data_IF_764620165659
#
_entry.id   IF_764620165659
#
_cell.length_a   1.000
_cell.length_b   1.000
_cell.length_c   1.000
_cell.angle_alpha   90.00
_cell.angle_beta   90.00
_cell.angle_gamma   90.00
#
_symmetry.space_group_name_H-M   'P 1'
#
loop_
_entity.id
_entity.type
_entity.pdbx_description
1 polymer ?
#
# COMPACT_ATOMS: atom_id res chain seq x y z
N UNK A 1 32.04 -25.83 34.03
CA UNK A 1 30.79 -24.75 34.23
C UNK A 1 30.09 -24.31 33.06
N UNK A 2 28.63 -24.78 33.26
CA UNK A 2 27.56 -24.29 32.08
C UNK A 2 27.57 -22.69 32.21
N UNK A 3 27.37 -22.08 30.94
CA UNK A 3 26.86 -20.84 30.95
C UNK A 3 25.59 -20.79 30.22
N UNK A 4 24.31 -20.55 30.72
CA UNK A 4 22.91 -20.78 30.26
C UNK A 4 22.82 -19.51 28.84
N UNK A 5 22.74 -19.75 27.57
CA UNK A 5 22.13 -19.46 27.05
C UNK A 5 20.31 -19.27 26.71
N UNK A 6 19.82 -18.00 27.38
CA UNK A 6 18.74 -17.79 26.87
C UNK A 6 18.02 -17.51 25.99
N UNK A 7 17.11 -17.52 25.22
CA UNK A 7 16.72 -16.98 23.30
C UNK A 7 15.94 -15.81 23.70
N UNK A 8 15.57 -14.79 23.83
CA UNK A 8 14.92 -13.74 23.32
C UNK A 8 14.17 -13.50 22.45
N UNK A 9 13.13 -13.00 22.12
CA UNK A 9 12.15 -12.42 20.87
C UNK A 9 11.94 -13.47 20.20
N UNK A 10 10.63 -13.71 20.71
CA UNK A 10 9.06 -14.05 19.40
C UNK A 10 8.72 -12.87 19.44
N UNK A 11 8.90 -11.87 18.40
CA UNK A 11 8.21 -10.55 18.06
C UNK A 11 7.92 -10.48 16.97
N UNK A 12 6.91 -10.67 15.90
CA UNK A 12 6.72 -10.27 14.58
C UNK A 12 5.76 -10.57 13.49
N UNK A 13 5.00 -11.23 14.05
CA UNK A 13 3.69 -11.32 12.62
C UNK A 13 2.43 -10.25 13.17
N UNK A 14 2.41 -9.32 13.60
CA UNK A 14 1.49 -8.55 14.29
C UNK A 14 1.48 -6.88 14.12
N UNK A 15 2.95 -6.56 13.58
CA UNK A 15 3.17 -5.36 13.40
C UNK A 15 2.80 -4.63 11.84
N UNK A 16 2.38 -6.38 10.71
CA UNK A 16 1.96 -6.02 9.79
C UNK A 16 0.88 -5.24 8.93
N UNK A 17 0.12 -5.14 9.82
CA UNK A 17 -1.58 -4.61 9.81
C UNK A 17 -1.18 -2.94 9.71
N UNK A 18 -0.54 -2.50 10.51
CA UNK A 18 -0.09 -1.21 10.77
C UNK A 18 1.19 -0.18 10.08
N UNK A 19 1.83 -1.08 9.45
CA UNK A 19 2.89 -0.70 8.34
C UNK A 19 2.14 -0.79 6.66
N UNK A 20 1.00 -1.89 6.58
CA UNK A 20 0.54 -2.00 5.40
C UNK A 20 -0.35 -0.35 4.86
N UNK A 21 0.75 0.65 5.05
CA UNK A 21 0.24 1.86 4.46
C UNK A 21 0.28 1.73 2.90
N UNK A 22 -1.13 1.05 2.19
CA UNK A 22 -1.03 1.52 0.96
C UNK A 22 -1.79 0.34 0.18
N UNK A 23 -2.01 -0.64 1.50
CA UNK A 23 -2.90 -2.27 0.73
C UNK A 23 -4.23 -1.81 1.27
N UNK A 24 -5.21 -0.93 0.33
CA UNK A 24 -6.80 -1.64 -0.18
C UNK A 24 -6.25 -2.64 -0.80
N UNK A 25 -7.70 -3.93 -0.45
CA UNK A 25 -7.76 -4.54 -1.58
C UNK A 25 -8.29 -3.92 -2.61
N UNK A 26 -7.35 -4.75 -4.17
CA UNK A 26 -7.66 -3.98 -5.29
C UNK A 26 -9.22 -4.04 -5.08
N UNK A 27 -9.48 -2.63 -5.76
CA UNK A 27 -11.20 -2.06 -6.15
C UNK A 27 -11.01 -2.69 -7.42
N UNK A 28 -11.03 -4.26 -7.31
CA UNK A 28 -11.73 -5.21 -7.78
C UNK A 28 -13.02 -4.40 -8.22
N UNK A 29 -13.38 -3.51 -9.53
CA UNK A 29 -14.61 -3.21 -9.77
C UNK A 29 -15.95 -3.88 -8.74
N UNK A 30 -16.21 -2.91 -7.98
CA UNK A 30 -17.53 -3.11 -7.33
C UNK A 30 -18.25 -3.33 -8.58
N UNK A 31 -18.68 -4.67 -8.88
CA UNK A 31 -19.34 -4.98 -10.21
C UNK A 31 -20.76 -4.55 -9.68
N UNK A 32 -21.34 -3.80 -10.57
CA UNK A 32 -22.57 -3.10 -10.30
C UNK A 32 -23.25 -3.35 -8.91
N UNK A 33 -23.28 -2.70 -7.76
CA UNK A 33 -24.11 -1.92 -7.02
C UNK A 33 -24.75 -3.44 -6.79
N UNK A 34 -24.68 -5.00 -6.10
CA UNK A 34 -25.28 -5.90 -6.43
C UNK A 34 -26.84 -5.82 -6.17
N UNK A 35 -28.10 -5.14 -6.30
CA UNK A 35 -29.49 -4.74 -5.97
C UNK A 35 -29.34 -5.84 -4.93
N UNK A 36 -29.71 -5.01 -3.69
CA UNK A 36 -29.82 -6.08 -2.11
C UNK A 36 -30.71 -7.05 -2.43
N UNK A 37 -30.46 -8.73 -2.33
CA UNK A 37 -30.74 -9.80 -3.22
C UNK A 37 -31.94 -9.41 -3.02
N UNK A 38 -33.49 -9.42 -3.03
CA UNK A 38 -34.87 -9.78 -2.98
C UNK A 38 -35.21 -10.71 -2.06
N UNK A 39 -35.65 -10.81 -0.69
CA UNK A 39 -35.94 -11.71 0.18
C UNK A 39 -36.18 -12.76 -0.70
N UNK A 40 -34.97 -14.08 -0.83
CA UNK A 40 -35.45 -15.13 -1.16
C UNK A 40 -35.70 -16.29 -0.36
N UNK A 41 -36.90 -15.80 -0.51
CA UNK A 41 -37.95 -17.31 0.09
C UNK A 41 -36.61 -18.79 0.56
N UNK A 42 -36.48 -19.29 0.82
CA UNK A 42 -35.36 -20.38 0.75
C UNK A 42 -36.24 -21.84 0.30
N UNK A 43 -35.70 -22.11 -1.26
CA UNK A 43 -36.59 -22.44 -2.12
C UNK A 43 -35.92 -24.55 -1.93
N UNK A 44 -34.32 -24.45 -1.58
CA UNK A 44 -34.20 -25.81 -1.88
C UNK A 44 -33.55 -26.23 -0.18
N UNK A 45 -33.16 -27.30 0.15
CA UNK A 45 -32.28 -27.40 1.48
C UNK A 45 -30.93 -26.91 1.35
N UNK A 46 -30.68 -26.28 0.13
CA UNK A 46 -29.07 -25.91 0.30
C UNK A 46 -29.18 -24.38 -0.01
N UNK A 47 -30.58 -23.79 0.27
CA UNK A 47 -30.48 -22.35 0.32
C UNK A 47 -31.15 -22.04 1.65
N UNK A 48 -31.41 -23.07 2.53
CA UNK A 48 -32.20 -23.30 4.23
C UNK A 48 -30.82 -23.21 4.84
N UNK A 49 -30.07 -24.04 4.58
CA UNK A 49 -28.75 -24.39 5.01
C UNK A 49 -27.57 -23.54 5.02
N UNK A 50 -27.53 -22.48 3.60
CA UNK A 50 -27.05 -21.28 2.98
C UNK A 50 -27.33 -20.04 4.41
N UNK A 51 -28.86 -19.96 4.44
CA UNK A 51 -29.49 -18.82 5.51
C UNK A 51 -28.54 -18.41 6.65
N UNK A 52 -28.49 -19.89 7.32
CA UNK A 52 -27.17 -19.87 8.67
C UNK A 52 -26.39 -18.83 8.62
N UNK A 53 -25.50 -19.24 7.49
CA UNK A 53 -24.45 -18.75 7.17
C UNK A 53 -24.42 -17.21 6.71
N UNK A 54 -25.46 -16.95 6.12
CA UNK A 54 -25.66 -15.35 5.87
C UNK A 54 -25.57 -14.62 7.00
N UNK A 55 -26.37 -15.31 7.98
CA UNK A 55 -27.05 -14.71 9.53
C UNK A 55 -26.00 -14.60 10.41
N UNK A 56 -25.19 -15.63 9.90
CA UNK A 56 -23.64 -15.08 10.81
C UNK A 56 -22.28 -14.49 10.34
N UNK A 57 -22.65 -14.59 9.22
CA UNK A 57 -21.90 -13.05 8.43
C UNK A 57 -22.12 -11.84 8.69
N UNK A 58 -23.65 -11.67 8.95
CA UNK A 58 -24.19 -10.15 9.09
C UNK A 58 -24.34 -9.84 10.39
N UNK A 59 -24.24 -10.83 11.68
CA UNK A 59 -24.18 -10.70 12.57
C UNK A 59 -23.03 -9.64 13.40
N UNK A 60 -23.47 -8.83 14.22
CA UNK A 60 -22.50 -7.76 15.02
C UNK A 60 -22.74 -8.26 16.19
N UNK A 61 -21.48 -9.02 16.87
CA UNK A 61 -21.42 -9.15 17.79
C UNK A 61 -21.75 -7.95 19.37
N UNK A 62 -21.66 -6.48 18.86
CA UNK A 62 -21.76 -5.20 19.50
C UNK A 62 -22.56 -4.00 19.11
N UNK A 63 -23.82 -3.45 19.86
CA UNK A 63 -23.83 -2.60 19.42
C UNK A 63 -23.54 -1.07 19.70
N UNK A 64 -22.50 -0.85 20.94
CA UNK A 64 -21.79 -0.13 21.03
C UNK A 64 -20.41 0.17 20.06
N UNK A 65 -20.54 1.90 19.83
CA UNK A 65 -19.31 1.95 19.14
C UNK A 65 -18.09 1.48 19.63
N UNK A 66 -17.21 1.19 19.41
CA UNK A 66 -15.21 0.74 19.42
C UNK A 66 -15.05 1.95 20.45
N UNK A 67 -15.11 2.63 20.35
CA UNK A 67 -14.39 4.14 20.79
C UNK A 67 -14.85 4.12 22.16
N UNK A 68 -16.26 4.28 22.66
CA UNK A 68 -16.81 4.26 23.33
C UNK A 68 -17.16 3.14 24.88
N UNK A 69 -16.60 1.81 24.44
CA UNK A 69 -15.96 0.76 24.75
C UNK A 69 -15.09 0.72 25.70
N UNK A 70 -15.49 0.32 27.20
CA UNK A 70 -14.33 0.20 28.17
C UNK A 70 -13.23 -1.37 27.71
N UNK A 71 -12.14 -1.51 28.40
CA UNK A 71 -11.18 -2.27 28.00
C UNK A 71 -11.75 -3.96 28.14
N UNK A 72 -13.28 -4.07 29.65
CA UNK A 72 -12.86 -5.20 29.40
C UNK A 72 -14.34 -5.00 28.33
N UNK A 73 -15.08 -4.39 27.84
CA UNK A 73 -16.35 -4.72 27.04
C UNK A 73 -15.72 -4.83 25.63
N UNK A 74 -14.23 -4.35 25.69
CA UNK A 74 -13.44 -4.52 24.13
C UNK A 74 -13.11 -5.94 24.35
N UNK A 75 -12.51 -6.44 25.05
CA UNK A 75 -12.28 -7.82 25.41
C UNK A 75 -13.54 -9.07 24.98
N UNK A 76 -14.77 -8.49 25.71
CA UNK A 76 -15.94 -9.32 25.41
C UNK A 76 -16.29 -9.37 23.90
N UNK A 77 -16.23 -7.68 23.26
CA UNK A 77 -16.38 -7.45 21.94
C UNK A 77 -15.68 -8.57 21.08
N UNK A 78 -14.39 -9.03 21.07
CA UNK A 78 -13.24 -9.47 20.70
C UNK A 78 -13.64 -11.23 20.88
N UNK A 79 -13.77 -11.60 22.48
CA UNK A 79 -14.23 -12.67 22.56
C UNK A 79 -15.72 -13.10 21.30
N UNK A 80 -16.51 -12.38 21.35
CA UNK A 80 -18.43 -12.60 21.09
C UNK A 80 -17.60 -12.80 19.36
N UNK A 81 -16.82 -11.98 18.66
CA UNK A 81 -16.53 -12.45 17.24
C UNK A 81 -15.50 -13.61 16.62
N UNK A 82 -14.49 -13.87 17.70
CA UNK A 82 -14.31 -14.87 17.93
C UNK A 82 -15.15 -16.43 17.82
N UNK A 83 -16.14 -16.10 18.47
CA UNK A 83 -17.02 -16.68 19.15
C UNK A 83 -17.92 -17.36 17.28
N UNK A 84 -18.50 -16.05 16.89
CA UNK A 84 -19.02 -15.95 15.93
C UNK A 84 -18.36 -16.53 14.44
N UNK A 85 -17.05 -16.14 14.10
CA UNK A 85 -15.98 -16.67 12.99
C UNK A 85 -15.99 -18.23 13.16
N UNK A 86 -15.49 -19.05 14.70
CA UNK A 86 -15.72 -20.24 14.94
C UNK A 86 -17.15 -21.30 14.43
N UNK A 87 -18.05 -19.98 14.09
CA UNK A 87 -19.56 -20.80 14.33
C UNK A 87 -19.97 -20.89 12.64
N UNK A 88 -18.99 -19.32 11.89
CA UNK A 88 -19.15 -19.50 10.82
C UNK A 88 -18.57 -19.99 10.12
N UNK A 89 -16.91 -20.44 10.49
CA UNK A 89 -15.86 -21.68 9.75
C UNK A 89 -16.81 -22.96 9.96
N UNK A 90 -17.43 -23.23 11.01
CA UNK A 90 -18.39 -24.90 11.24
C UNK A 90 -19.42 -24.78 10.27
N UNK A 91 -19.94 -23.78 10.07
CA UNK A 91 -21.53 -23.75 9.12
C UNK A 91 -20.60 -23.80 7.70
N UNK A 92 -19.82 -22.71 7.12
CA UNK A 92 -19.62 -22.84 6.01
C UNK A 92 -18.75 -24.64 5.55
N UNK A 93 -18.02 -25.06 6.55
CA UNK A 93 -17.76 -26.47 6.46
C UNK A 93 -18.81 -27.41 6.50
N UNK A 94 -19.64 -27.30 7.18
CA UNK A 94 -20.88 -28.37 7.12
C UNK A 94 -21.44 -27.82 5.41
N UNK A 95 -21.58 -26.95 5.22
CA UNK A 95 -22.16 -26.69 3.97
C UNK A 95 -21.62 -27.21 2.93
N UNK A 96 -19.89 -27.32 2.69
CA UNK A 96 -19.23 -27.70 1.60
C UNK A 96 -19.54 -29.18 1.49
N UNK A 97 -19.20 -29.79 2.76
CA UNK A 97 -20.06 -31.08 2.64
C UNK A 97 -21.07 -31.76 2.39
N UNK A 98 -21.97 -30.93 2.70
CA UNK A 98 -23.29 -31.18 2.12
C UNK A 98 -24.16 -31.10 0.72
N UNK A 99 -23.16 -30.36 0.38
CA UNK A 99 -23.58 -29.21 -0.85
C UNK A 99 -22.27 -29.21 -1.44
N UNK A 100 -21.50 -30.70 -2.01
CA UNK A 100 -20.53 -30.18 -2.77
C UNK A 100 -20.22 -29.95 -3.75
N UNK A 101 -21.75 -29.56 -4.66
CA UNK A 101 -21.32 -29.03 -6.30
C UNK A 101 -22.45 -27.31 -6.02
N UNK A 102 -22.45 -26.93 -5.05
CA UNK A 102 -23.18 -26.19 -4.94
C UNK A 102 -21.83 -24.93 -5.03
N UNK A 103 -22.01 -23.81 -5.86
CA UNK A 103 -21.03 -22.61 -5.89
C UNK A 103 -20.57 -22.13 -4.62
N UNK A 104 -21.59 -21.81 -3.81
CA UNK A 104 -21.75 -21.05 -2.87
C UNK A 104 -20.87 -21.92 -1.67
N UNK A 105 -20.11 -23.11 -1.49
CA UNK A 105 -19.26 -23.55 -0.95
C UNK A 105 -18.23 -23.06 -1.01
N UNK A 106 -17.62 -22.21 -2.04
CA UNK A 106 -16.33 -21.24 -2.06
C UNK A 106 -16.38 -19.96 -1.40
N UNK A 107 -17.83 -19.76 -0.73
CA UNK A 107 -17.97 -18.48 -0.63
C UNK A 107 -17.50 -18.64 1.32
N UNK A 108 -17.53 -17.23 1.79
CA UNK A 108 -16.73 -16.99 3.22
C UNK A 108 -15.51 -17.16 2.89
N UNK A 109 -14.83 -18.10 2.49
CA UNK A 109 -13.28 -17.84 2.74
C UNK A 109 -12.42 -16.54 3.03
N UNK A 110 -12.90 -15.47 1.78
CA UNK A 110 -11.87 -14.47 1.59
C UNK A 110 -12.70 -13.70 3.34
N UNK A 111 -13.86 -13.53 4.15
CA UNK A 111 -14.28 -13.42 4.74
C UNK A 111 -13.66 -13.86 6.15
N UNK A 112 -13.00 -14.95 6.37
CA UNK A 112 -12.41 -15.96 7.14
C UNK A 112 -11.04 -15.50 6.84
N UNK A 113 -10.27 -15.20 6.06
CA UNK A 113 -8.59 -14.81 5.90
C UNK A 113 -8.71 -13.39 6.53
N UNK A 114 -9.41 -12.31 6.12
CA UNK A 114 -9.34 -11.21 6.88
C UNK A 114 -9.48 -11.34 8.42
N UNK A 115 -10.90 -12.18 8.99
CA UNK A 115 -10.89 -12.50 10.74
C UNK A 115 -11.00 -13.73 10.61
N UNK A 116 -10.09 -13.89 10.60
CA UNK A 116 -9.87 -15.83 10.78
C UNK A 116 -10.27 -16.03 12.65
N UNK A 117 -10.52 -17.00 13.24
CA UNK A 117 -11.16 -17.27 14.44
C UNK A 117 -9.61 -17.53 15.29
N UNK A 118 -9.64 -16.59 16.50
CA UNK A 118 -8.23 -16.70 16.55
C UNK A 118 -8.10 -17.73 18.53
N UNK A 119 -9.22 -18.54 18.38
CA UNK A 119 -9.41 -19.23 19.77
C UNK A 119 -9.44 -18.75 21.03
N UNK A 120 -9.34 -17.38 21.00
CA UNK A 120 -9.12 -16.70 22.42
C UNK A 120 -9.25 -17.37 23.75
N UNK A 121 -7.69 -17.54 24.16
CA UNK A 121 -7.22 -18.22 25.76
C UNK A 121 -7.29 -17.23 26.19
N UNK A 122 -6.88 -16.36 26.11
CA UNK A 122 -6.90 -14.42 26.93
C UNK A 122 -6.23 -13.42 26.27
N UNK A 123 -5.78 -12.60 27.46
CA UNK A 123 -5.43 -11.53 26.47
C UNK A 123 -3.89 -10.99 27.18
N UNK A 124 -3.01 -10.28 26.60
CA UNK A 124 -1.77 -10.19 27.03
C UNK A 124 -2.08 -8.57 27.69
N UNK A 125 -1.07 -8.14 28.76
CA UNK A 125 -1.00 -6.87 29.83
C UNK A 125 0.03 -5.82 28.47
N UNK A 126 0.15 -6.32 26.87
CA UNK A 126 0.32 -5.10 26.65
C UNK A 126 -0.21 -3.44 26.24
N UNK A 127 -1.24 -4.20 26.29
CA UNK A 127 -2.48 -3.16 26.25
C UNK A 127 -3.41 -2.94 26.45
N UNK A 128 -3.89 -2.76 28.24
CA UNK A 128 -4.18 -3.14 29.34
C UNK A 128 -5.82 -1.58 29.19
N UNK A 129 -5.08 -0.83 28.96
CA UNK A 129 -5.97 0.69 28.58
C UNK A 129 -6.43 0.64 27.69
N UNK A 130 -6.27 -0.20 26.67
CA UNK A 130 -7.01 0.06 24.76
C UNK A 130 -6.57 -1.27 24.53
N UNK A 131 -7.83 -2.75 25.11
CA UNK A 131 -7.18 -3.91 24.25
C UNK A 131 -7.68 -4.05 22.73
N UNK A 132 -6.70 -4.62 22.02
CA UNK A 132 -7.32 -4.99 20.75
C UNK A 132 -7.20 -5.99 20.41
N UNK A 133 -6.82 -6.27 18.81
CA UNK A 133 -6.31 -7.30 17.96
C UNK A 133 -5.43 -7.92 17.98
N UNK A 134 -3.95 -6.94 18.81
CA UNK A 134 -2.68 -7.38 19.43
C UNK A 134 -2.77 -7.89 20.67
N UNK A 135 -3.55 -7.24 21.52
CA UNK A 135 -3.65 -8.12 22.45
C UNK A 135 -4.50 -9.48 22.86
N UNK A 136 -4.75 -10.38 21.88
CA UNK A 136 -5.03 -11.54 21.78
C UNK A 136 -4.04 -12.53 22.26
N UNK A 137 -4.61 -13.16 23.22
CA UNK A 137 -3.34 -14.71 23.34
C UNK A 137 -4.85 -15.97 22.52
N UNK A 138 -4.43 -16.59 21.66
CA UNK A 138 -5.01 -17.58 20.87
C UNK A 138 -4.43 -19.15 21.30
N UNK A 139 -4.98 -19.75 21.10
CA UNK A 139 -5.10 -21.50 20.94
C UNK A 139 -4.14 -21.48 19.75
N UNK A 140 -2.52 -21.63 20.13
CA UNK A 140 -1.63 -21.55 18.35
C UNK A 140 -2.04 -23.14 18.24
N UNK A 141 -2.60 -24.09 18.61
CA UNK A 141 -3.00 -25.55 17.85
C UNK A 141 -4.00 -25.65 16.94
N UNK A 142 -5.03 -24.79 17.54
CA UNK A 142 -6.27 -24.71 16.96
C UNK A 142 -6.18 -23.72 16.02
N UNK A 143 -5.28 -23.07 16.19
CA UNK A 143 -5.39 -21.81 14.95
C UNK A 143 -4.09 -22.09 13.73
N UNK A 144 -3.23 -22.97 14.27
CA UNK A 144 -2.65 -23.74 12.64
C UNK A 144 -3.55 -24.76 12.25
N UNK A 145 -4.38 -25.62 13.19
CA UNK A 145 -5.22 -26.57 12.39
C UNK A 145 -6.63 -25.85 11.66
N UNK A 146 -6.96 -24.72 12.26
CA UNK A 146 -7.10 -23.98 10.95
C UNK A 146 -6.94 -23.37 9.77
N UNK A 147 -5.62 -22.75 9.71
CA UNK A 147 -4.98 -22.37 8.64
C UNK A 147 -4.23 -23.53 7.72
N UNK A 148 -4.62 -24.79 8.46
CA UNK A 148 -4.40 -26.10 7.40
C UNK A 148 -5.60 -26.33 6.71
N UNK A 149 -7.04 -25.99 7.33
CA UNK A 149 -7.96 -26.14 6.32
C UNK A 149 -8.46 -25.39 5.68
N UNK A 150 -7.92 -23.44 5.51
CA UNK A 150 -7.61 -22.74 4.68
C UNK A 150 -7.22 -22.76 3.74
N UNK A 151 -6.05 -23.70 3.95
CA UNK A 151 -4.87 -23.47 2.71
C UNK A 151 -5.56 -25.17 1.62
N UNK A 152 -6.12 -25.73 2.20
CA UNK A 152 -7.24 -26.37 1.40
C UNK A 152 -8.35 -25.95 0.92
N UNK A 153 -8.84 -25.11 1.04
CA UNK A 153 -9.82 -24.22 0.67
C UNK A 153 -9.19 -23.13 -0.81
N UNK A 154 -8.07 -22.71 -0.25
CA UNK A 154 -7.35 -21.87 -1.01
C UNK A 154 -7.27 -22.69 -2.48
N UNK A 155 -6.37 -23.71 -2.07
CA UNK A 155 -6.05 -24.47 -3.21
C UNK A 155 -7.88 -25.03 -3.97
N UNK A 156 -8.66 -25.48 -3.16
CA UNK A 156 -9.78 -26.22 -3.99
C UNK A 156 -10.30 -24.55 -5.02
N UNK A 157 -10.85 -23.60 -4.14
CA UNK A 157 -11.03 -22.08 -5.33
C UNK A 157 -9.78 -21.92 -6.25
N UNK A 158 -8.46 -21.69 -6.16
CA UNK A 158 -7.84 -21.76 -7.33
C UNK A 158 -7.91 -22.46 -8.25
N UNK A 159 -8.41 -23.86 -8.04
CA UNK A 159 -8.20 -24.98 -9.10
C UNK A 159 -9.94 -25.14 -9.38
N UNK A 160 -11.01 -24.74 -8.58
CA UNK A 160 -12.18 -24.78 -9.09
C UNK A 160 -12.68 -23.28 -10.40
N UNK A 161 -13.61 -24.42 -11.33
CA UNK A 161 -13.76 -23.81 -12.98
C UNK A 161 -14.98 -22.48 -12.50
N UNK A 162 -15.83 -23.18 -11.23
CA UNK A 162 -16.91 -22.32 -10.80
C UNK A 162 -16.16 -21.14 -10.38
N UNK A 163 -15.16 -21.31 -9.38
CA UNK A 163 -14.50 -19.93 -8.50
C UNK A 163 -15.12 -18.46 -9.50
N UNK A 164 -15.42 -17.83 -8.40
CA UNK A 164 -16.01 -15.93 -9.58
C UNK A 164 -14.56 -15.46 -9.10
N UNK A 165 -14.11 -14.75 -10.35
CA UNK A 165 -13.03 -13.57 -9.85
C UNK A 165 -12.89 -12.60 -8.34
N UNK A 166 -13.36 -12.57 -7.90
CA UNK A 166 -13.66 -12.38 -6.70
C UNK A 166 -12.95 -13.54 -5.46
N UNK A 167 -13.22 -14.42 -5.82
CA UNK A 167 -12.90 -15.13 -5.06
C UNK A 167 -11.66 -16.23 -5.07
N UNK A 168 -11.14 -16.08 -6.34
CA UNK A 168 -10.02 -16.17 -7.04
C UNK A 168 -8.90 -15.10 -6.41
N UNK A 169 -9.15 -13.92 -6.77
CA UNK A 169 -8.75 -12.74 -6.22
C UNK A 169 -8.33 -12.80 -4.79
N UNK A 170 -9.34 -13.05 -3.77
CA UNK A 170 -8.67 -13.10 -2.25
C UNK A 170 -8.55 -14.27 -2.11
N UNK A 171 -8.03 -15.60 -2.51
CA UNK A 171 -7.40 -16.10 -2.24
C UNK A 171 -5.99 -16.07 -2.64
N UNK A 172 -5.59 -15.83 -3.81
CA UNK A 172 -4.08 -14.91 -3.75
C UNK A 172 -3.77 -13.84 -3.31
N UNK A 173 -4.48 -12.67 -2.92
CA UNK A 173 -4.00 -11.93 -1.90
C UNK A 173 -3.66 -12.81 -0.42
N UNK A 174 -4.71 -13.55 -0.17
CA UNK A 174 -4.68 -14.38 1.19
C UNK A 174 -2.99 -15.02 1.05
N UNK A 175 -2.80 -15.44 0.08
CA UNK A 175 -1.51 -16.34 -0.39
C UNK A 175 -0.40 -15.40 -0.13
N UNK A 176 -0.95 -14.24 -0.69
CA UNK A 176 0.42 -13.08 -1.32
C UNK A 176 0.62 -12.41 0.01
N UNK A 177 -0.34 -12.06 1.18
CA UNK A 177 0.29 -11.34 2.30
C UNK A 177 0.83 -12.53 3.54
N UNK A 178 0.54 -13.85 3.22
CA UNK A 178 0.85 -14.83 3.77
C UNK A 178 2.23 -14.67 3.46
N UNK A 179 2.45 -15.27 2.31
CA UNK A 179 4.12 -15.73 2.08
C UNK A 179 5.02 -14.02 2.14
N UNK A 180 4.36 -12.71 1.89
CA UNK A 180 4.96 -11.99 2.46
C UNK A 180 5.62 -11.92 4.09
N UNK A 181 4.21 -11.92 4.43
CA UNK A 181 4.58 -12.18 6.10
C UNK A 181 5.92 -13.30 6.58
N UNK A 182 5.77 -14.49 6.32
CA UNK A 182 6.94 -15.70 6.08
C UNK A 182 8.13 -14.92 5.77
N UNK A 183 8.14 -14.35 4.29
CA UNK A 183 9.34 -13.49 4.51
C UNK A 183 10.19 -12.63 5.33
N UNK A 184 9.15 -11.22 5.60
CA UNK A 184 9.38 -10.55 6.33
C UNK A 184 9.70 -11.18 7.96
N UNK A 185 9.72 -12.19 7.82
CA UNK A 185 10.14 -13.13 9.50
C UNK A 185 11.10 -13.39 9.19
N UNK A 186 11.72 -14.33 8.53
CA UNK A 186 12.49 -15.24 8.08
C UNK A 186 13.58 -14.72 7.11
N UNK A 187 13.46 -13.79 6.55
CA UNK A 187 13.92 -13.43 5.34
C UNK A 187 15.10 -14.38 4.84
N UNK A 188 14.74 -15.16 4.42
CA UNK A 188 15.37 -16.36 3.54
C UNK A 188 15.15 -16.25 2.41
N UNK A 189 15.96 -16.90 1.11
CA UNK A 189 15.79 -17.11 -0.44
C UNK A 189 14.61 -18.05 -0.71
N UNK A 190 14.59 -18.91 0.42
CA UNK A 190 13.10 -19.91 0.53
C UNK A 190 12.18 -19.01 0.44
N UNK A 191 11.77 -18.66 1.28
CA UNK A 191 10.69 -17.23 1.61
C UNK A 191 10.48 -16.40 0.63
N UNK A 192 11.16 -15.96 0.16
CA UNK A 192 11.54 -14.91 -1.30
C UNK A 192 10.93 -15.24 -2.24
N UNK A 193 11.80 -16.63 -2.73
CA UNK A 193 10.86 -17.32 -3.84
C UNK A 193 9.80 -18.11 -3.75
N UNK A 194 9.09 -18.30 -2.30
CA UNK A 194 7.53 -18.25 -2.03
C UNK A 194 6.95 -17.29 -2.57
N UNK A 195 6.83 -16.06 -2.25
CA UNK A 195 6.52 -14.57 -2.43
C UNK A 195 6.40 -14.48 -4.49
N UNK A 196 7.60 -14.89 -4.51
CA UNK A 196 7.82 -14.42 -5.80
C UNK A 196 6.75 -15.08 -6.78
N UNK A 197 6.79 -16.60 -6.26
CA UNK A 197 5.70 -17.62 -7.15
C UNK A 197 4.05 -17.07 -7.00
N UNK A 198 4.25 -16.68 -5.66
CA UNK A 198 2.74 -16.46 -5.26
C UNK A 198 2.16 -14.78 -5.89
N UNK A 199 2.99 -14.32 -6.38
CA UNK A 199 2.89 -12.66 -7.18
C UNK A 199 3.08 -12.85 -8.43
N UNK A 200 3.54 -14.01 -8.54
CA UNK A 200 3.65 -13.88 -10.32
C UNK A 200 2.51 -14.77 -11.06
N UNK A 201 2.23 -16.24 -9.85
CA UNK A 201 0.63 -16.70 -10.59
C UNK A 201 -0.40 -15.53 -10.13
N UNK A 202 -0.53 -14.54 -9.29
CA UNK A 202 -1.64 -13.93 -9.10
C UNK A 202 -1.93 -12.82 -10.25
N UNK A 203 -0.37 -12.19 -11.04
CA UNK A 203 -0.64 -11.47 -11.99
C UNK A 203 -1.43 -12.22 -12.86
N UNK A 204 -0.56 -13.11 -13.62
CA UNK A 204 -1.53 -14.27 -14.43
C UNK A 204 -2.70 -14.64 -14.25
N UNK A 205 -3.71 -14.46 -12.98
CA UNK A 205 -4.76 -15.30 -12.83
C UNK A 205 -5.89 -13.74 -12.87
N UNK A 206 -5.24 -12.83 -12.67
CA UNK A 206 -5.70 -11.53 -12.38
C UNK A 206 -5.39 -10.70 -13.06
N UNK A 207 -5.51 -10.60 -14.22
CA UNK A 207 -4.79 -9.14 -15.39
C UNK A 207 -5.26 -8.50 -14.54
N UNK A 208 -6.31 -7.88 -14.50
CA UNK A 208 -7.08 -6.65 -14.08
C UNK A 208 -6.28 -6.00 -12.85
N UNK A 209 -5.73 -6.83 -12.55
CA UNK A 209 -5.02 -6.08 -11.10
C UNK A 209 -2.97 -6.02 -11.01
N UNK A 210 -3.02 -6.45 -12.56
CA UNK A 210 -1.49 -7.35 -12.83
C UNK A 210 -0.82 -6.15 -12.77
N UNK A 211 -1.21 -4.88 -13.54
CA UNK A 211 -0.40 -3.31 -13.40
C UNK A 211 0.22 -2.87 -11.74
N UNK A 212 -0.71 -3.35 -11.04
CA UNK A 212 -0.76 -2.49 -9.86
C UNK A 212 0.27 -3.63 -8.92
N UNK A 213 -0.27 -4.93 -9.15
CA UNK A 213 0.77 -5.94 -8.26
C UNK A 213 2.10 -6.03 -8.88
N UNK A 214 2.19 -5.25 -10.55
CA UNK A 214 3.64 -5.53 -11.20
C UNK A 214 4.57 -4.09 -10.22
N UNK A 215 4.19 -3.13 -10.58
CA UNK A 215 4.22 -2.13 -9.51
C UNK A 215 4.64 -2.50 -8.16
N UNK A 216 4.25 -3.05 -7.38
CA UNK A 216 4.79 -3.44 -5.59
C UNK A 216 5.59 -4.51 -5.89
N UNK A 217 5.39 -5.51 -6.90
CA UNK A 217 6.32 -6.50 -6.75
C UNK A 217 7.81 -6.01 -7.51
N UNK A 218 7.74 -5.61 -8.34
CA UNK A 218 9.07 -4.53 -8.87
C UNK A 218 9.84 -3.81 -7.37
N UNK A 219 8.81 -3.14 -6.94
CA UNK A 219 9.36 -2.29 -5.36
C UNK A 219 9.71 -3.27 -4.47
N UNK A 220 8.91 -4.43 -4.60
CA UNK A 220 9.67 -5.25 -2.97
C UNK A 220 10.92 -5.93 -3.74
N UNK A 221 11.29 -6.22 -4.69
CA UNK A 221 12.53 -6.59 -5.42
C UNK A 221 13.71 -6.04 -5.13
N UNK A 222 12.87 -4.40 -5.70
CA UNK A 222 14.36 -3.47 -5.00
C UNK A 222 14.94 -3.57 -3.72
N UNK A 223 14.09 -3.91 -2.72
CA UNK A 223 14.34 -3.91 -1.46
C UNK A 223 14.96 -5.32 -0.78
N UNK A 224 14.55 -6.23 -1.21
CA UNK A 224 14.52 -7.88 -0.74
C UNK A 224 15.10 -8.73 -2.12
N UNK A 225 15.20 -8.74 -3.37
CA UNK A 225 15.69 -9.25 -4.58
C UNK A 225 16.97 -8.82 -4.82
N UNK A 226 17.80 -9.98 -5.48
CA UNK A 226 18.79 -9.43 -6.28
C UNK A 226 18.96 -8.86 -7.70
N UNK A 227 19.80 -8.09 -8.11
CA UNK A 227 19.45 -7.40 -9.39
C UNK A 227 19.39 -8.60 -10.26
N UNK A 228 19.45 -9.70 -10.78
CA UNK A 228 19.33 -10.80 -11.41
C UNK A 228 17.32 -10.82 -11.46
N UNK A 229 16.91 -11.15 -10.17
CA UNK A 229 15.89 -11.56 -10.07
C UNK A 229 14.80 -10.17 -10.68
N UNK A 230 15.32 -8.85 -10.27
CA UNK A 230 14.55 -8.03 -10.67
C UNK A 230 14.57 -7.65 -12.10
N UNK A 231 16.18 -8.12 -12.97
CA UNK A 231 16.43 -7.97 -14.16
C UNK A 231 14.99 -9.38 -15.01
N UNK A 232 15.24 -10.05 -14.29
CA UNK A 232 14.00 -11.45 -14.67
C UNK A 232 12.25 -11.18 -15.00
N UNK A 233 12.03 -10.35 -13.68
CA UNK A 233 10.89 -9.80 -13.38
C UNK A 233 10.54 -8.67 -14.69
N UNK A 234 11.35 -7.70 -14.86
CA UNK A 234 11.53 -6.62 -15.49
C UNK A 234 11.19 -7.32 -17.30
N UNK A 235 11.79 -8.46 -17.45
CA UNK A 235 11.76 -8.83 -18.98
C UNK A 235 10.83 -9.90 -18.93
N UNK A 236 10.22 -10.13 -17.59
CA UNK A 236 8.53 -11.00 -17.68
C UNK A 236 7.26 -9.96 -18.37
N UNK A 237 7.61 -8.59 -18.05
CA UNK A 237 6.87 -7.93 -17.87
C UNK A 237 6.60 -6.75 -19.56
N UNK A 238 7.68 -7.20 -19.98
CA UNK A 238 8.07 -6.45 -21.44
C UNK A 238 6.91 -6.85 -22.50
N UNK A 239 6.92 -8.12 -22.26
CA UNK A 239 5.26 -8.50 -23.23
C UNK A 239 3.83 -7.96 -22.81
N UNK A 240 4.29 -7.16 -21.77
CA UNK A 240 2.74 -6.58 -21.61
C UNK A 240 2.37 -5.22 -22.24
N UNK A 241 1.02 -5.70 -22.70
CA UNK A 241 0.12 -4.49 -23.26
C UNK A 241 -0.28 -3.16 -22.25
N UNK A 242 -0.47 -3.81 -20.85
CA UNK A 242 -1.03 -2.79 -20.30
C UNK A 242 0.49 -1.31 -19.97
N UNK A 243 -0.54 -0.31 -20.42
CA UNK A 243 0.86 1.12 -20.26
C UNK A 243 1.39 1.73 -19.27
N UNK A 244 0.61 1.44 -18.18
CA UNK A 244 1.01 1.74 -16.90
C UNK A 244 2.39 1.20 -16.57
N UNK A 245 2.60 -0.48 -17.08
CA UNK A 245 3.52 -1.62 -16.56
C UNK A 245 4.57 -1.40 -17.48
N UNK A 246 4.42 -1.06 -19.14
CA UNK A 246 5.58 -0.77 -20.70
C UNK A 246 5.76 0.87 -19.54
N UNK A 247 5.15 1.62 -19.01
CA UNK A 247 5.96 3.03 -18.70
C UNK A 247 6.99 2.29 -17.17
N UNK A 248 6.59 1.32 -16.73
CA UNK A 248 7.62 0.61 -15.29
C UNK A 248 8.73 -0.12 -16.01
N UNK A 249 8.11 -0.52 -16.89
CA UNK A 249 9.72 -1.43 -17.33
C UNK A 249 10.12 -0.33 -18.35
N UNK A 250 9.82 0.23 -18.69
CA UNK A 250 11.04 1.74 -19.24
C UNK A 250 11.58 2.49 -18.56
N UNK A 251 11.07 2.98 -17.44
CA UNK A 251 11.72 3.47 -16.11
C UNK A 251 12.78 2.63 -15.45
N UNK A 252 12.45 1.41 -15.25
CA UNK A 252 13.48 0.75 -14.60
C UNK A 252 14.64 0.31 -15.46
N UNK A 253 14.57 0.40 -16.66
CA UNK A 253 15.81 0.51 -17.51
C UNK A 253 16.35 2.11 -17.72
N UNK A 254 16.04 2.98 -16.78
CA UNK A 254 16.69 4.09 -17.50
C UNK A 254 15.97 5.07 -18.40
N UNK A 255 14.87 4.58 -19.05
CA UNK A 255 13.85 5.42 -19.98
C UNK A 255 13.07 6.05 -19.32
N UNK A 256 13.58 7.52 -19.15
CA UNK A 256 12.56 8.52 -18.45
C UNK A 256 12.07 8.92 -19.92
N UNK A 257 12.10 9.01 -21.08
CA UNK A 257 11.61 9.96 -22.18
C UNK A 257 10.06 10.76 -21.79
N UNK A 258 9.49 9.80 -21.34
CA UNK A 258 8.41 10.58 -20.91
C UNK A 258 8.07 11.90 -20.03
N UNK A 259 9.33 12.41 -19.85
CA UNK A 259 9.74 13.43 -19.17
C UNK A 259 10.37 14.56 -20.04
N UNK A 260 10.56 14.33 -21.44
CA UNK A 260 10.92 15.00 -22.07
C UNK A 260 10.14 16.57 -22.11
N UNK A 261 10.82 17.66 -22.79
CA UNK A 261 10.76 18.67 -22.61
C UNK A 261 10.47 19.39 -21.01
N UNK A 262 11.04 18.51 -20.07
CA UNK A 262 10.99 19.17 -18.89
C UNK A 262 11.86 20.83 -18.55
N UNK A 263 13.22 21.05 -19.40
CA UNK A 263 13.73 21.88 -19.94
C UNK A 263 12.69 23.25 -20.10
N UNK A 264 11.25 23.44 -20.41
CA UNK A 264 10.70 24.53 -21.13
C UNK A 264 10.03 24.69 -20.16
N UNK A 265 9.97 23.88 -18.73
CA UNK A 265 9.37 24.25 -17.41
C UNK A 265 9.67 25.95 -17.03
N UNK A 266 8.83 26.68 -16.96
CA UNK A 266 9.15 28.02 -16.12
C UNK A 266 8.00 28.32 -15.53
N UNK A 267 8.32 28.74 -13.99
CA UNK A 267 7.09 29.15 -13.55
C UNK A 267 7.60 30.47 -12.11
N UNK A 268 6.20 31.47 -11.31
CA UNK A 268 6.85 32.10 -10.55
C UNK A 268 6.55 30.76 -9.18
N UNK A 269 7.23 30.83 -8.56
CA UNK A 269 7.08 30.24 -7.15
C UNK A 269 6.34 30.91 -6.19
N UNK A 270 5.59 29.74 -5.09
CA UNK A 270 4.70 30.75 -4.30
C UNK A 270 5.25 32.30 -3.18
N UNK A 271 6.16 31.86 -3.24
CA UNK A 271 7.39 33.38 -2.70
C UNK A 271 7.98 34.25 -3.72
N UNK A 272 7.31 34.06 -4.74
CA UNK A 272 7.32 35.44 -6.38
C UNK A 272 8.79 34.82 -6.67
N UNK A 273 9.15 33.77 -6.67
CA UNK A 273 10.76 33.36 -7.62
C UNK A 273 10.48 32.61 -8.58
N UNK A 274 10.99 33.58 -9.82
CA UNK A 274 11.24 32.86 -10.79
C UNK A 274 12.22 31.57 -11.14
N UNK A 275 11.44 30.45 -11.48
CA UNK A 275 11.78 29.41 -12.12
C UNK A 275 11.98 28.92 -13.27
N UNK A 276 13.08 28.79 -13.82
CA UNK A 276 13.08 28.29 -15.52
C UNK A 276 14.01 26.94 -15.32
N UNK A 277 13.57 25.46 -15.38
CA UNK A 277 14.65 24.75 -15.36
C UNK A 277 15.36 24.82 -16.69
N UNK A 278 15.03 25.27 -17.81
CA UNK A 278 16.36 25.10 -18.56
C UNK A 278 17.76 26.22 -18.19
N UNK A 279 17.78 26.88 -17.77
CA UNK A 279 18.49 27.71 -17.37
C UNK A 279 18.74 26.89 -15.97
N UNK A 280 18.77 26.26 -15.84
CA UNK A 280 19.39 25.08 -14.41
C UNK A 280 20.23 24.00 -14.79
N UNK A 281 20.34 23.79 -16.55
CA UNK A 281 21.37 22.93 -16.58
C UNK A 281 22.54 23.17 -16.24
N UNK A 282 23.60 22.14 -16.28
CA UNK A 282 24.79 22.20 -15.28
C UNK A 282 24.50 21.64 -13.88
N UNK A 283 23.32 21.90 -13.37
CA UNK A 283 23.42 21.47 -11.87
C UNK A 283 22.71 20.17 -11.87
N UNK A 284 22.56 19.79 -10.54
CA UNK A 284 21.86 18.66 -10.17
C UNK A 284 19.84 19.00 -9.25
N UNK A 285 19.07 18.88 -10.07
CA UNK A 285 17.76 19.31 -10.08
C UNK A 285 17.07 17.98 -9.07
N UNK A 286 16.37 18.21 -7.90
CA UNK A 286 15.38 17.38 -7.18
C UNK A 286 14.02 18.54 -7.51
N UNK A 287 13.13 17.66 -8.16
CA UNK A 287 11.63 17.94 -8.17
C UNK A 287 11.17 17.20 -7.15
N UNK A 288 10.29 17.61 -5.99
CA UNK A 288 9.99 16.98 -4.85
C UNK A 288 8.17 17.10 -4.45
N UNK A 289 7.93 16.47 -4.75
CA UNK A 289 6.20 16.41 -4.78
C UNK A 289 5.78 16.06 -3.58
N UNK A 290 5.02 17.01 -2.53
CA UNK A 290 4.54 16.92 -1.36
C UNK A 290 3.60 17.45 -0.92
N UNK A 291 3.23 17.14 0.03
CA UNK A 291 2.09 18.47 0.88
C UNK A 291 2.16 18.42 2.67
N UNK A 292 1.57 19.00 2.93
CA UNK A 292 1.63 19.14 4.88
C UNK A 292 0.73 18.48 5.34
N UNK A 293 -0.04 17.74 4.89
CA UNK A 293 -0.74 16.39 5.28
C UNK A 293 -0.49 14.73 4.52
N UNK A 294 1.03 15.31 3.72
CA UNK A 294 1.47 13.74 3.53
C UNK A 294 2.25 13.44 4.48
N UNK A 295 1.94 12.39 5.68
CA UNK A 295 3.02 11.89 6.93
C UNK A 295 4.29 11.34 6.29
N UNK A 296 4.47 10.68 5.00
CA UNK A 296 5.66 9.94 4.78
C UNK A 296 6.34 11.00 3.93
N UNK A 297 5.68 11.67 3.15
CA UNK A 297 6.70 13.18 3.01
C UNK A 297 7.35 13.71 3.91
N UNK A 298 6.40 14.46 4.92
CA UNK A 298 7.20 14.80 6.36
C UNK A 298 7.85 14.34 7.36
N UNK A 299 8.39 12.78 6.74
CA UNK A 299 9.26 12.01 6.89
C UNK A 299 10.55 12.05 6.37
N UNK A 300 10.52 12.38 5.37
CA UNK A 300 11.17 12.28 4.12
C UNK A 300 12.31 13.81 3.86
N UNK A 301 11.33 15.19 4.77
CA UNK A 301 12.10 16.23 4.43
C UNK A 301 13.16 16.56 5.11
N UNK A 302 14.18 16.35 6.44
CA UNK A 302 15.09 16.20 6.90
C UNK A 302 16.55 15.59 6.60
N UNK A 303 15.76 14.44 5.41
CA UNK A 303 16.93 14.06 4.78
C UNK A 303 17.24 15.51 3.33
N UNK A 304 16.28 15.70 2.96
CA UNK A 304 16.32 16.45 1.58
C UNK A 304 17.25 17.76 2.77
N UNK A 305 17.15 18.21 3.54
CA UNK A 305 17.45 19.61 3.53
C UNK A 305 18.67 19.36 4.21
N UNK A 306 18.97 18.29 4.89
CA UNK A 306 20.57 17.95 4.89
C UNK A 306 21.25 17.58 3.61
N UNK A 307 20.69 16.88 3.09
CA UNK A 307 21.23 17.09 1.48
C UNK A 307 21.68 18.41 0.93
N UNK A 308 20.62 19.31 0.81
CA UNK A 308 20.67 20.39 0.25
C UNK A 308 21.78 21.45 1.39
N UNK A 309 21.96 21.21 2.44
CA UNK A 309 22.90 21.82 2.86
C UNK A 309 24.63 21.62 2.89
N UNK A 310 24.61 20.14 2.73
CA UNK A 310 25.74 19.94 1.99
C UNK A 310 25.70 19.99 0.68
N UNK A 311 25.46 19.87 -0.25
CA UNK A 311 25.58 19.93 -1.68
C UNK A 311 25.00 21.09 -2.34
N UNK A 312 24.27 22.25 -1.76
CA UNK A 312 24.08 23.22 -2.62
C UNK A 312 24.83 24.34 -3.26
N UNK A 313 26.19 24.33 -2.27
CA UNK A 313 26.90 24.59 -3.04
C UNK A 313 28.16 24.50 -4.42
N UNK A 314 27.79 23.21 -3.96
CA UNK A 314 28.20 21.77 -5.83
C UNK A 314 27.44 21.91 -6.77
N UNK A 315 26.08 22.80 -6.38
CA UNK A 315 25.37 22.49 -7.92
C UNK A 315 24.00 21.66 -7.75
N UNK A 316 23.80 21.79 -6.31
CA UNK A 316 22.56 20.97 -6.26
C UNK A 316 21.45 21.81 -5.88
N UNK A 317 20.16 21.74 -6.12
CA UNK A 317 19.02 22.27 -6.42
C UNK A 317 17.89 21.52 -6.07
N UNK A 318 17.21 22.76 -5.27
CA UNK A 318 15.31 21.51 -4.95
C UNK A 318 14.59 22.75 -5.50
N UNK A 319 14.01 21.94 -5.94
CA UNK A 319 12.44 23.00 -6.35
C UNK A 319 11.25 21.53 -6.08
N UNK A 320 10.20 22.23 -4.43
CA UNK A 320 9.11 21.73 -4.33
C UNK A 320 7.87 21.90 -5.28
N UNK A 321 7.32 20.96 -5.63
CA UNK A 321 5.72 21.05 -5.96
C UNK A 321 4.85 20.31 -5.14
N UNK A 322 3.96 21.76 -4.84
CA UNK A 322 2.98 21.14 -3.16
C UNK A 322 1.63 20.50 -3.96
N UNK A 323 1.16 19.88 -3.74
CA UNK A 323 -0.04 19.26 -3.61
C UNK A 323 -1.27 19.99 -2.33
N UNK A 324 -0.85 21.26 -1.94
CA UNK A 324 -1.73 21.78 -1.14
C UNK A 324 -2.67 22.10 -1.55
N UNK A 325 -4.01 22.08 -0.64
CA UNK A 325 -5.37 22.98 -0.63
C UNK A 325 -6.47 22.77 0.38
N UNK A 326 -5.95 22.40 1.83
CA UNK A 326 -6.98 22.52 2.71
C UNK A 326 -7.58 22.51 2.51
N UNK A 327 -8.08 21.06 2.00
CA UNK A 327 -9.77 20.14 1.70
C UNK A 327 -10.41 21.11 0.83
N UNK A 328 -9.98 21.84 -0.14
CA UNK A 328 -11.04 22.23 -1.29
C UNK A 328 -10.90 21.39 -1.95
N UNK A 329 -11.75 20.11 -1.74
CA UNK A 329 -12.29 18.86 -2.52
C UNK A 329 -13.20 19.34 -4.15
N UNK A 330 -12.76 19.35 -5.69
CA UNK A 330 -13.61 19.46 -6.58
C UNK A 330 -13.40 20.48 -7.42
N UNK A 331 -13.53 21.59 -6.32
CA UNK A 331 -14.30 23.29 -7.56
C UNK A 331 -13.08 24.24 -7.19
N UNK A 332 -11.75 23.93 -7.67
CA UNK A 332 -10.51 24.78 -7.27
C UNK A 332 -11.09 26.36 -7.85
N UNK A 333 -11.84 26.46 -9.13
CA UNK A 333 -11.93 27.56 -9.82
C UNK A 333 -12.80 28.10 -9.00
N UNK A 334 -13.87 28.19 -8.34
CA UNK A 334 -15.05 28.84 -7.86
C UNK A 334 -14.23 29.63 -6.83
N UNK A 335 -14.51 31.43 -7.35
CA UNK A 335 -14.19 32.25 -6.75
C UNK A 335 -14.43 32.29 -4.96
N UNK A 336 -15.34 31.19 -4.36
CA UNK A 336 -15.80 31.29 -3.10
C UNK A 336 -14.46 30.86 -2.26
N UNK A 337 -13.50 29.77 -2.88
CA UNK A 337 -12.53 29.13 -2.25
C UNK A 337 -11.08 30.17 -2.66
N UNK A 338 -11.16 31.19 -3.22
CA UNK A 338 -10.46 32.01 -3.37
C UNK A 338 -9.43 32.21 -1.53
N UNK A 339 -10.25 32.54 -0.89
CA UNK A 339 -9.88 32.87 0.44
C UNK A 339 -8.69 31.79 1.25
N UNK A 340 -9.48 30.47 0.93
CA UNK A 340 -9.21 29.11 1.74
C UNK A 340 -7.51 28.59 0.53
N UNK A 341 -7.44 28.79 -0.45
CA UNK A 341 -6.37 28.89 -0.81
C UNK A 341 -5.47 29.60 -0.48
N UNK A 342 -5.71 30.86 -0.87
CA UNK A 342 -4.99 31.79 0.02
C UNK A 342 -3.89 31.70 1.46
N UNK A 343 -4.98 30.71 2.45
CA UNK A 343 -5.16 30.32 4.01
C UNK A 343 -3.89 29.19 3.65
N UNK A 344 -4.02 28.33 2.36
CA UNK A 344 -3.43 27.19 2.49
C UNK A 344 -2.09 27.31 1.91
N UNK A 345 -1.53 28.36 0.83
CA UNK A 345 -0.59 28.25 0.58
C UNK A 345 -0.25 29.22 1.63
N UNK A 346 -0.35 30.15 2.44
CA UNK A 346 0.34 31.00 3.68
C UNK A 346 0.90 29.64 4.25
N UNK A 347 -0.34 28.64 4.70
CA UNK A 347 0.36 27.95 5.92
C UNK A 347 1.08 26.93 5.37
N UNK A 348 1.36 26.49 4.31
CA UNK A 348 2.93 25.60 3.84
C UNK A 348 3.72 25.99 3.29
N UNK A 349 3.78 27.68 3.14
CA UNK A 349 5.03 28.61 3.50
C UNK A 349 5.54 28.73 4.40
N UNK A 350 4.26 28.65 5.56
CA UNK A 350 4.83 29.20 7.01
C UNK A 350 5.35 27.61 7.82
N UNK A 351 4.69 26.39 6.99
CA UNK A 351 5.15 25.13 7.23
C UNK A 351 6.92 24.75 5.95
N UNK A 352 7.17 24.80 5.48
CA UNK A 352 8.41 24.84 4.47
C UNK A 352 9.17 25.88 5.30
N UNK A 353 8.63 26.65 5.69
CA UNK A 353 10.00 27.84 6.75
C UNK A 353 10.27 26.94 8.47
N UNK A 354 9.58 26.90 8.45
CA UNK A 354 9.22 25.54 9.72
C UNK A 354 10.43 24.48 9.65
N UNK A 355 10.14 23.87 8.71
CA UNK A 355 11.10 22.88 8.36
C UNK A 355 12.13 23.14 7.09
N UNK A 356 13.06 24.70 7.49
CA UNK A 356 14.27 24.72 7.03
C UNK A 356 14.12 24.17 6.04
N UNK A 357 13.40 24.75 4.99
CA UNK A 357 13.53 23.93 3.18
C UNK A 357 13.35 25.49 2.57
N UNK A 358 14.72 25.92 2.28
CA UNK A 358 14.98 27.28 1.72
C UNK A 358 14.51 27.36 0.38
N UNK A 359 14.14 26.36 -0.32
CA UNK A 359 14.01 26.40 -1.77
C UNK A 359 12.17 26.63 -2.18
N UNK A 360 12.35 26.95 -3.94
CA UNK A 360 11.36 27.61 -4.50
C UNK A 360 10.01 26.18 -4.09
N UNK A 361 9.11 27.13 -3.75
CA UNK A 361 7.75 26.04 -3.72
C UNK A 361 6.95 26.55 -4.80
N UNK A 362 6.35 25.57 -5.90
CA UNK A 362 5.41 25.53 -6.75
C UNK A 362 4.22 25.29 -6.28
N UNK A 363 3.34 26.07 -5.99
CA UNK A 363 1.59 26.18 -5.22
C UNK A 363 0.95 27.09 -6.89
N UNK A 364 -0.29 26.17 -7.35
CA UNK A 364 -1.38 26.46 -8.07
C UNK A 364 -2.57 26.22 -7.56
N UNK A 365 -2.81 25.65 -6.02
CA UNK A 365 -3.83 25.17 -5.64
C UNK A 365 -5.09 24.32 -5.87
N UNK A 366 -4.52 23.46 -7.13
CA UNK A 366 -5.40 22.50 -7.63
C UNK A 366 -5.52 21.06 -7.41
N UNK A 367 -4.47 20.92 -6.42
CA UNK A 367 -4.32 19.27 -5.64
C UNK A 367 -3.71 18.25 -6.26
N UNK A 368 -4.13 17.18 -7.12
CA UNK A 368 -4.15 16.41 -8.08
C UNK A 368 -4.23 17.07 -9.30
N UNK A 369 -5.16 17.97 -9.59
CA UNK A 369 -4.70 19.03 -10.29
C UNK A 369 -3.50 19.78 -10.70
N UNK A 370 -3.09 19.87 -9.96
CA UNK A 370 -1.46 20.35 -10.20
C UNK A 370 -0.80 20.14 -11.33
N UNK A 371 -0.81 21.59 -11.97
CA UNK A 371 -0.13 21.51 -13.87
C UNK A 371 1.10 20.69 -13.65
N UNK A 372 1.93 20.77 -13.15
CA UNK A 372 3.10 20.12 -12.87
C UNK A 372 3.08 18.46 -12.47
N UNK A 373 2.25 18.15 -11.48
CA UNK A 373 1.97 16.89 -11.67
C UNK A 373 1.06 15.86 -12.07
N UNK A 374 -0.07 16.89 -12.92
CA UNK A 374 -0.05 16.11 -14.02
C UNK A 374 0.83 15.98 -15.75
N UNK A 375 1.54 17.07 -15.55
CA UNK A 375 2.74 17.31 -16.82
C UNK A 375 3.69 15.95 -16.30
N UNK A 376 3.88 15.72 -14.64
CA UNK A 376 5.24 14.43 -14.90
C UNK A 376 4.42 13.40 -14.61
N UNK A 377 2.89 13.08 -14.72
CA UNK A 377 2.21 11.54 -14.37
C UNK A 377 2.19 11.53 -12.81
N UNK A 378 2.29 12.33 -12.09
CA UNK A 378 2.42 11.73 -10.76
C UNK A 378 1.02 11.63 -9.95
N UNK A 379 1.02 10.49 -9.62
CA UNK A 379 -0.63 9.66 -9.44
C UNK A 379 -0.70 9.56 -7.64
N UNK A 380 1.00 9.72 -6.90
CA UNK A 380 0.67 9.68 -5.31
C UNK A 380 2.02 10.32 -4.98
N UNK A 381 1.89 10.43 -4.06
CA UNK A 381 3.16 11.73 -2.77
C UNK A 381 3.50 10.60 -1.65
N UNK A 382 4.40 10.62 -1.19
CA UNK A 382 5.92 11.70 -1.66
C UNK A 382 6.18 11.04 -3.06
N UNK A 383 6.81 12.05 -4.27
CA UNK A 383 7.34 11.54 -5.74
C UNK A 383 8.36 12.47 -5.74
N UNK A 384 9.13 11.80 -5.87
CA UNK A 384 10.98 13.09 -6.54
C UNK A 384 11.17 12.42 -7.80
N UNK A 385 12.04 13.60 -8.48
CA UNK A 385 12.33 13.16 -9.85
C UNK A 385 13.70 13.97 -9.58
N UNK A 386 14.42 13.55 -10.00
CA UNK A 386 16.05 14.05 -10.04
C UNK A 386 16.82 13.97 -11.32
N UNK A 387 16.97 15.42 -11.85
CA UNK A 387 17.58 15.94 -12.80
C UNK A 387 18.83 15.91 -13.31
N UNK A 388 19.76 15.30 -14.03
CA UNK A 388 21.17 15.28 -14.33
C UNK A 388 21.80 17.00 -14.54
N UNK A 389 22.86 17.03 -14.47
CA UNK A 389 23.13 18.15 -14.71
C UNK A 389 23.43 18.97 -16.85
N UNK A 390 22.84 17.75 -17.22
CA UNK A 390 22.26 17.18 -18.67
C UNK A 390 21.26 18.36 -19.23
N UNK A 391 20.16 18.33 -17.99
CA UNK A 391 18.92 18.29 -17.75
C UNK A 391 17.81 17.47 -17.87
N UNK A 392 18.58 16.01 -18.17
CA UNK A 392 17.54 15.16 -18.10
C UNK A 392 16.81 14.75 -17.21
N UNK A 393 15.95 13.88 -17.22
CA UNK A 393 15.84 13.07 -15.75
C UNK A 393 16.93 11.71 -15.58
N UNK A 394 17.18 11.78 -14.60
CA UNK A 394 18.45 10.43 -14.26
C UNK A 394 17.58 9.43 -12.98
N UNK A 395 16.64 9.95 -12.55
CA UNK A 395 15.66 9.17 -11.74
C UNK A 395 14.17 9.58 -10.87
N UNK A 396 13.16 8.60 -10.52
CA UNK A 396 12.39 9.05 -10.06
C UNK A 396 12.37 8.11 -8.68
N UNK A 397 13.91 7.63 -8.27
CA UNK A 397 13.43 7.39 -6.78
C UNK A 397 15.02 7.63 -6.08
N UNK A 398 15.13 8.86 -6.20
CA UNK A 398 15.95 9.37 -5.40
C UNK A 398 15.70 10.06 -4.35
N UNK A 399 15.33 8.97 -3.02
CA UNK A 399 14.78 9.41 -1.78
C UNK A 399 15.66 8.48 -0.63
N UNK A 400 15.75 8.89 0.67
CA UNK A 400 16.52 8.10 1.40
C UNK A 400 18.12 8.29 1.33
N UNK A 401 18.70 7.05 1.59
CA UNK A 401 20.11 7.08 1.31
C UNK A 401 20.50 7.07 -0.40
N UNK A 402 19.30 6.89 -0.94
CA UNK A 402 20.07 6.62 -2.64
C UNK A 402 19.57 8.19 -3.13
N UNK A 403 18.80 9.16 -2.51
CA UNK A 403 19.00 10.68 -2.63
C UNK A 403 20.70 11.07 -2.51
N UNK A 404 21.51 10.80 -1.56
CA UNK A 404 22.88 11.43 -1.31
C UNK A 404 23.54 10.93 -2.75
N UNK A 405 23.70 9.51 -2.26
CA UNK A 405 24.30 8.87 -3.50
C UNK A 405 24.11 9.44 -5.18
N UNK A 406 23.05 8.91 -5.68
CA UNK A 406 22.58 9.64 -6.98
C UNK A 406 23.27 11.36 -6.76
N UNK A 407 22.74 12.02 -6.14
CA UNK A 407 23.49 13.39 -5.84
C UNK A 407 25.19 13.25 -6.29
N UNK A 408 25.93 12.86 -5.47
CA UNK A 408 27.23 12.56 -5.33
C UNK A 408 27.82 11.97 -6.87
N UNK A 409 26.49 11.27 -7.53
CA UNK A 409 27.60 10.40 -8.74
C UNK A 409 26.86 11.41 -9.57
N UNK A 410 25.91 12.42 -9.84
CA UNK A 410 25.21 12.85 -11.00
C UNK A 410 26.22 14.90 -10.76
N UNK A 411 26.83 14.93 -9.53
CA UNK A 411 27.49 16.42 -9.57
C UNK A 411 28.73 16.08 -10.22
N UNK A 412 28.93 17.61 -10.77
CA UNK A 412 30.23 17.69 -11.76
C UNK A 412 31.56 17.34 -10.93
N UNK A 413 32.23 16.89 -11.50
CA UNK A 413 33.81 16.80 -10.87
C UNK A 413 34.05 17.86 -10.61
N UNK A 414 34.02 18.73 -9.26
CA UNK A 414 35.06 19.92 -9.38
C UNK A 414 36.52 20.22 -9.68
N UNK A 415 36.75 19.97 -11.02
CA UNK A 415 37.89 20.33 -11.12
C UNK A 415 38.93 21.55 -10.83
#
# INVERSE_FOLDING_TARGET
>A
MSVSLRPRSRFLLTALVGLAGGLTPPAVAADEAAEAPAEVVPTSPADVAWAEVTALQSSSPTVTPWAEMTPAQRRESLRMNDVRTQALEAAVTAFAAQFPDDPRRLEVFVQLSYQPPKYITGFSSADDEMPGWNSIIGDEAKMAAFEARQAKRIAEVLASPDATKRQVGGAFYTLFVEARGRFMKDQTSARLQEYLDVAEAMMDRLPDAAANLAKEHLGFLKFHGTAEQQAAFVARLESSDDPDVKQMVAESRGDFSRFSGIADIAFTAADGREIDLGKMRGKVVLIDFWATWCGPCIGEIPNVVANYQKYHDRGFEVIGVTLENSGVRKDFDDPANASKLKMAKAKMLAFAKSKDMPWPQYYDGKFWQNDLALRFGIKAIPAMVLIGPDGQVASIEARGEELERQILRLLPDNS
#
